data_IF_919064862482
#
_entry.id   IF_919064862482
#
_cell.length_a   1.000
_cell.length_b   1.000
_cell.length_c   1.000
_cell.angle_alpha   90.00
_cell.angle_beta   90.00
_cell.angle_gamma   90.00
#
_symmetry.space_group_name_H-M   'P 1'
#
loop_
_entity.id
_entity.type
_entity.pdbx_description
1 polymer ?
#
# COMPACT_ATOMS: atom_id res chain seq x y z
N UNK A 1 25.20 -20.04 -6.05
CA UNK A 1 24.21 -19.59 -5.58
C UNK A 1 23.87 -17.90 -6.57
N UNK A 2 23.02 -17.70 -6.80
CA UNK A 2 22.21 -16.64 -7.43
C UNK A 2 21.90 -15.46 -6.72
N UNK A 3 23.15 -14.54 -6.26
CA UNK A 3 22.96 -13.45 -5.48
C UNK A 3 22.40 -12.23 -6.58
N UNK A 4 22.87 -11.73 -7.90
CA UNK A 4 22.53 -10.75 -8.28
C UNK A 4 21.43 -10.80 -9.77
N UNK A 5 20.47 -9.95 -9.91
CA UNK A 5 19.15 -10.02 -10.35
C UNK A 5 17.78 -10.62 -10.21
N UNK A 6 16.88 -10.66 -10.65
CA UNK A 6 15.57 -11.07 -10.63
C UNK A 6 15.26 -12.25 -10.83
N UNK A 7 15.09 -13.19 -9.71
CA UNK A 7 14.88 -14.39 -9.44
C UNK A 7 13.68 -14.99 -9.20
N UNK A 8 12.85 -16.12 -10.13
CA UNK A 8 11.61 -16.50 -9.73
C UNK A 8 11.85 -18.11 -9.67
N UNK A 9 10.96 -18.28 -7.86
CA UNK A 9 10.92 -19.75 -7.99
C UNK A 9 9.54 -20.34 -7.38
N UNK A 10 9.68 -21.36 -8.75
CA UNK A 10 7.95 -21.98 -8.44
C UNK A 10 8.14 -22.95 -7.68
N UNK A 11 6.82 -23.01 -6.91
CA UNK A 11 6.72 -23.98 -5.74
C UNK A 11 5.54 -24.39 -5.18
N UNK A 12 5.04 -25.42 -5.20
CA UNK A 12 3.62 -26.27 -5.10
C UNK A 12 3.31 -25.98 -3.44
N UNK A 13 2.09 -26.00 -3.51
CA UNK A 13 1.32 -26.02 -1.79
C UNK A 13 2.24 -27.21 -1.05
N UNK A 14 2.89 -26.83 0.26
CA UNK A 14 3.88 -27.62 1.02
C UNK A 14 5.15 -27.91 0.88
N UNK A 15 5.30 -27.76 -0.83
CA UNK A 15 6.43 -27.53 -0.93
C UNK A 15 7.92 -26.87 0.09
N UNK A 16 7.25 -26.07 0.99
CA UNK A 16 8.45 -25.43 1.78
C UNK A 16 8.93 -23.90 0.86
N UNK A 17 8.15 -23.25 0.16
CA UNK A 17 8.40 -21.69 -0.34
C UNK A 17 9.09 -20.79 0.78
N UNK A 18 8.30 -21.02 2.01
CA UNK A 18 8.64 -19.92 2.55
C UNK A 18 9.87 -20.43 3.42
N UNK A 19 10.34 -21.72 3.68
CA UNK A 19 11.65 -22.44 3.83
C UNK A 19 12.94 -21.74 2.79
N UNK A 20 12.41 -22.09 1.82
CA UNK A 20 13.56 -21.84 0.44
C UNK A 20 13.90 -19.64 0.78
N UNK A 21 12.73 -18.95 1.16
CA UNK A 21 12.96 -17.90 1.21
C UNK A 21 13.73 -17.16 2.59
N UNK A 22 13.43 -18.06 3.78
CA UNK A 22 14.15 -17.93 5.40
C UNK A 22 15.92 -18.27 4.68
N UNK A 23 16.11 -19.38 4.34
CA UNK A 23 17.40 -19.44 3.87
C UNK A 23 18.07 -18.86 3.03
N UNK A 24 17.22 -18.13 1.88
CA UNK A 24 17.91 -17.27 1.11
C UNK A 24 18.44 -16.03 1.69
N UNK A 25 17.67 -15.69 2.51
CA UNK A 25 17.85 -14.61 3.74
C UNK A 25 19.20 -14.91 4.57
N UNK A 26 19.20 -15.91 5.17
CA UNK A 26 20.16 -16.57 5.60
C UNK A 26 21.52 -16.48 5.07
N UNK A 27 20.69 -17.04 3.90
CA UNK A 27 22.52 -17.07 3.06
C UNK A 27 23.07 -15.62 2.67
N UNK A 28 22.28 -14.46 2.21
CA UNK A 28 22.29 -13.73 2.07
C UNK A 28 23.13 -12.52 3.18
N UNK A 29 22.92 -12.78 4.26
CA UNK A 29 23.45 -12.37 5.57
C UNK A 29 24.75 -13.11 5.61
N UNK A 30 24.67 -14.03 5.78
CA UNK A 30 25.86 -15.07 5.48
C UNK A 30 27.16 -14.34 4.73
N UNK A 31 26.87 -14.05 3.43
CA UNK A 31 27.82 -13.62 2.29
C UNK A 31 28.33 -12.24 2.57
N UNK A 32 27.45 -11.63 3.97
CA UNK A 32 27.87 -10.17 4.29
C UNK A 32 26.74 -8.94 3.79
N UNK A 33 25.86 -9.69 3.39
CA UNK A 33 24.86 -8.21 2.81
C UNK A 33 24.50 -7.97 4.49
N UNK A 34 23.98 -6.60 4.66
CA UNK A 34 23.62 -6.03 6.10
C UNK A 34 21.90 -6.84 5.92
N UNK A 35 21.40 -6.57 7.00
CA UNK A 35 20.46 -7.03 7.85
C UNK A 35 19.48 -5.67 7.10
N UNK A 36 20.37 -4.88 7.02
CA UNK A 36 19.41 -3.22 6.25
C UNK A 36 18.83 -2.90 5.38
N UNK A 37 19.83 -3.94 4.73
CA UNK A 37 19.71 -3.83 3.32
C UNK A 37 18.82 -4.69 2.24
N UNK A 38 18.01 -5.52 3.14
CA UNK A 38 17.18 -6.77 2.89
C UNK A 38 15.82 -6.79 3.52
N UNK A 39 15.16 -6.45 2.47
CA UNK A 39 13.08 -5.86 2.46
C UNK A 39 12.87 -7.79 1.96
N UNK A 40 11.82 -8.21 3.23
CA UNK A 40 11.13 -9.45 3.11
C UNK A 40 9.78 -9.00 3.31
N UNK A 41 9.25 -9.14 2.21
CA UNK A 41 7.63 -8.67 2.25
C UNK A 41 6.62 -9.81 2.30
N UNK A 42 5.40 -9.66 3.16
CA UNK A 42 4.55 -10.93 2.89
C UNK A 42 2.93 -10.36 2.91
N UNK A 43 2.10 -10.82 2.52
CA UNK A 43 0.31 -10.80 2.54
C UNK A 43 -0.19 -10.55 3.66
N UNK A 44 0.32 -11.17 4.52
CA UNK A 44 -0.18 -11.46 6.38
C UNK A 44 0.64 -11.40 6.94
N UNK A 45 -0.02 -10.60 8.18
CA UNK A 45 0.41 -10.88 9.46
C UNK A 45 0.90 -11.99 9.84
N UNK A 46 0.41 -12.86 9.85
CA UNK A 46 0.47 -14.03 10.50
C UNK A 46 1.59 -14.65 9.31
N UNK A 47 2.02 -14.73 8.97
CA UNK A 47 3.16 -15.20 7.75
C UNK A 47 4.42 -13.85 8.31
N UNK A 48 4.09 -13.08 8.29
CA UNK A 48 5.29 -12.30 8.13
C UNK A 48 5.71 -12.47 10.14
N UNK A 49 4.71 -12.84 10.83
CA UNK A 49 5.41 -13.31 12.40
C UNK A 49 6.55 -14.51 12.27
N UNK A 50 6.06 -15.49 11.18
CA UNK A 50 6.40 -16.73 11.40
C UNK A 50 7.08 -16.50 10.49
N UNK A 51 7.37 -15.88 9.76
CA UNK A 51 9.05 -15.92 9.02
C UNK A 51 10.30 -15.02 9.73
N UNK A 52 9.88 -14.22 10.49
CA UNK A 52 10.54 -13.79 11.43
C UNK A 52 10.99 -14.89 12.55
N UNK A 53 10.07 -15.75 13.12
CA UNK A 53 10.33 -16.17 13.76
C UNK A 53 11.33 -17.26 13.27
N UNK A 54 11.19 -17.66 12.18
CA UNK A 54 12.33 -18.79 11.31
C UNK A 54 13.45 -18.66 11.41
N UNK A 55 13.42 -16.66 10.54
CA UNK A 55 14.89 -16.47 9.85
C UNK A 55 15.29 -16.12 11.61
N UNK A 56 15.03 -15.43 12.84
CA UNK A 56 15.66 -15.47 14.12
C UNK A 56 16.11 -16.99 14.61
N UNK A 57 15.62 -17.89 13.95
CA UNK A 57 15.92 -19.28 14.85
C UNK A 57 17.30 -19.70 14.19
N UNK A 58 17.62 -19.41 12.11
CA UNK A 58 18.37 -19.23 11.65
C UNK A 58 19.87 -18.64 11.61
N UNK A 59 19.59 -17.16 11.72
CA UNK A 59 20.43 -16.10 12.03
C UNK A 59 20.87 -15.35 12.78
N UNK A 60 20.28 -15.86 14.30
CA UNK A 60 20.30 -15.65 15.58
C UNK A 60 18.85 -14.34 15.48
N UNK A 61 18.20 -14.17 16.99
CA UNK A 61 17.34 -12.97 17.32
C UNK A 61 17.88 -11.13 16.78
N UNK A 62 19.43 -11.20 17.47
CA UNK A 62 19.59 -9.78 17.27
C UNK A 62 19.82 -9.22 15.84
N UNK A 63 20.54 -10.35 15.14
CA UNK A 63 20.49 -9.15 13.30
C UNK A 63 19.24 -9.51 12.44
N UNK A 64 18.15 -10.57 12.81
CA UNK A 64 17.13 -10.52 12.25
C UNK A 64 16.01 -9.18 12.70
N UNK A 65 16.34 -8.40 14.01
CA UNK A 65 15.51 -7.50 13.96
C UNK A 65 16.03 -5.93 12.98
N UNK A 66 16.84 -6.12 12.66
CA UNK A 66 17.25 -5.49 11.79
C UNK A 66 16.54 -5.78 10.16
N UNK A 67 16.16 -6.48 9.84
CA UNK A 67 15.66 -6.74 8.98
C UNK A 67 14.79 -6.15 8.60
N UNK A 68 13.94 -5.45 7.54
CA UNK A 68 12.94 -4.96 6.93
C UNK A 68 12.30 -6.03 6.19
N UNK A 69 11.33 -6.31 7.51
CA UNK A 69 10.40 -7.61 7.67
C UNK A 69 9.24 -7.42 7.68
N UNK A 70 7.73 -7.52 7.06
CA UNK A 70 6.53 -7.56 7.43
C UNK A 70 5.63 -7.35 6.23
N UNK A 71 4.26 -6.87 6.18
CA UNK A 71 3.20 -7.07 5.34
C UNK A 71 3.52 -5.76 4.49
N UNK A 72 3.70 -5.64 3.13
CA UNK A 72 3.13 -4.65 2.47
C UNK A 72 3.32 -3.18 2.55
N UNK A 73 1.62 -3.31 3.52
CA UNK A 73 1.09 -2.36 4.18
C UNK A 73 2.33 -1.96 5.31
N UNK A 74 2.44 -2.79 6.19
CA UNK A 74 3.41 -2.34 7.40
C UNK A 74 4.81 -2.16 7.30
N UNK A 75 5.46 -2.46 6.14
CA UNK A 75 6.94 -1.83 5.98
C UNK A 75 6.51 -0.68 5.09
N UNK A 76 5.85 -0.26 4.22
CA UNK A 76 5.76 0.84 3.43
C UNK A 76 5.09 2.12 4.66
N UNK A 77 4.19 1.37 5.15
CA UNK A 77 3.90 2.76 6.39
C UNK A 77 4.96 3.32 7.26
N UNK A 78 6.07 1.86 7.87
CA UNK A 78 7.15 2.53 8.79
C UNK A 78 7.56 3.52 7.45
N UNK A 79 8.23 3.23 6.61
CA UNK A 79 8.59 4.37 5.35
C UNK A 79 8.36 5.55 5.30
N UNK A 80 7.27 5.26 5.10
CA UNK A 80 6.49 6.40 5.07
C UNK A 80 6.56 7.60 6.24
N UNK A 81 6.86 7.23 7.69
CA UNK A 81 6.59 7.64 8.40
C UNK A 81 8.31 8.25 9.06
N UNK A 82 9.13 7.48 8.40
CA UNK A 82 10.52 8.08 8.14
C UNK A 82 10.65 9.88 7.14
N UNK A 83 9.93 9.27 5.90
CA UNK A 83 10.83 9.87 4.66
C UNK A 83 9.32 10.84 4.16
N UNK A 84 8.16 10.17 5.10
CA UNK A 84 6.94 11.26 4.49
C UNK A 84 6.91 12.73 4.20
N UNK A 85 7.42 13.08 5.38
CA UNK A 85 8.02 14.67 5.14
C UNK A 85 8.46 15.18 3.57
N UNK A 86 9.16 14.56 3.04
CA UNK A 86 9.41 14.99 1.64
C UNK A 86 8.05 15.04 1.13
N UNK A 87 7.09 14.56 1.12
CA UNK A 87 5.71 14.76 0.22
C UNK A 87 4.62 15.08 0.86
N UNK A 88 5.41 16.27 2.04
CA UNK A 88 4.21 17.26 3.20
C UNK A 88 3.56 16.49 4.15
N UNK A 89 3.68 15.06 4.05
CA UNK A 89 3.38 14.46 5.22
C UNK A 89 3.89 14.60 6.78
N UNK A 90 3.13 14.62 8.06
CA UNK A 90 4.12 14.90 9.41
C UNK A 90 4.17 12.96 10.01
N UNK A 91 5.44 12.77 10.26
CA UNK A 91 5.88 11.27 10.98
C UNK A 91 4.67 10.79 11.85
N UNK A 92 3.87 11.23 12.23
CA UNK A 92 2.37 10.57 12.85
C UNK A 92 1.12 10.99 11.63
N UNK A 93 1.32 10.54 10.69
CA UNK A 93 -0.25 10.77 9.96
C UNK A 93 -0.80 9.74 10.17
N UNK A 94 -2.52 9.92 9.67
CA UNK A 94 -3.09 8.61 10.27
C UNK A 94 -3.61 8.65 9.13
N UNK A 95 -3.75 6.80 9.69
CA UNK A 95 -3.79 5.63 8.61
C UNK A 95 -5.77 5.39 8.90
N UNK A 96 -5.98 5.83 7.41
CA UNK A 96 -7.40 5.99 7.43
C UNK A 96 -7.74 4.73 7.06
N UNK A 97 -9.04 3.88 7.68
CA UNK A 97 -9.39 2.69 7.42
C UNK A 97 -10.63 2.77 6.62
N UNK A 98 -11.33 1.53 6.17
CA UNK A 98 -12.63 1.83 5.15
C UNK A 98 -13.65 3.05 5.58
N UNK A 99 -13.64 2.41 7.13
CA UNK A 99 -14.81 3.54 7.56
C UNK A 99 -14.66 4.72 7.70
N UNK A 100 -13.92 4.99 7.69
CA UNK A 100 -12.97 6.34 7.73
C UNK A 100 -13.41 7.31 6.38
N UNK A 101 -12.78 6.50 5.28
CA UNK A 101 -12.87 6.84 3.80
C UNK A 101 -14.11 7.01 3.37
N UNK A 102 -15.01 6.30 3.99
CA UNK A 102 -16.22 6.25 3.70
C UNK A 102 -17.14 7.42 3.79
N UNK A 103 -16.84 7.67 5.52
CA UNK A 103 -17.18 8.51 6.21
C UNK A 103 -17.33 10.08 5.40
N UNK A 104 -15.44 10.06 4.96
CA UNK A 104 -14.98 11.73 4.02
C UNK A 104 -15.82 11.44 2.78
N UNK A 105 -16.01 10.31 2.13
CA UNK A 105 -16.82 10.46 0.75
C UNK A 105 -18.19 11.30 0.99
N UNK A 106 -18.95 10.71 1.92
CA UNK A 106 -19.96 10.76 2.44
C UNK A 106 -20.20 12.28 2.71
N UNK A 107 -19.34 12.90 3.32
CA UNK A 107 -19.50 14.09 3.59
C UNK A 107 -19.28 15.29 2.17
N UNK A 108 -18.32 14.77 1.49
CA UNK A 108 -17.27 15.40 0.23
C UNK A 108 -18.86 15.40 -0.49
N UNK A 109 -19.49 14.29 -0.72
CA UNK A 109 -20.81 13.59 -1.59
C UNK A 109 -22.01 14.81 -1.44
N UNK A 110 -22.54 14.79 0.00
CA UNK A 110 -23.24 15.85 0.40
C UNK A 110 -22.84 17.23 0.64
N UNK A 111 -21.38 17.93 0.48
CA UNK A 111 -21.05 19.02 0.37
C UNK A 111 -20.78 20.03 -0.90
N UNK A 112 -20.80 19.04 -2.45
CA UNK A 112 -21.26 18.88 -3.54
C UNK A 112 -22.30 18.93 -3.67
N UNK A 113 -23.47 18.59 -3.34
CA UNK A 113 -25.17 18.38 -3.27
C UNK A 113 -25.18 17.33 -4.97
N UNK A 114 -24.21 16.44 -4.35
CA UNK A 114 -24.48 15.27 -5.06
C UNK A 114 -25.47 14.34 -4.88
N UNK A 115 -26.39 13.53 -5.73
CA UNK A 115 -26.87 12.24 -5.67
C UNK A 115 -26.71 11.16 -4.86
N UNK A 116 -27.01 11.09 -3.72
CA UNK A 116 -26.49 9.61 -2.78
C UNK A 116 -26.72 8.34 -3.39
N UNK A 117 -27.90 8.22 -4.49
CA UNK A 117 -27.59 6.85 -5.20
C UNK A 117 -27.09 6.53 -6.53
N UNK A 118 -26.69 7.79 -7.21
CA UNK A 118 -25.39 7.91 -8.36
C UNK A 118 -24.33 7.74 -7.68
N UNK A 119 -23.94 8.19 -6.91
CA UNK A 119 -22.51 8.79 -5.88
C UNK A 119 -22.64 8.00 -4.79
N UNK A 120 -22.96 6.51 -4.67
CA UNK A 120 -22.96 6.06 -3.39
C UNK A 120 -21.34 5.80 -2.46
N UNK A 121 -20.96 5.74 -1.22
CA UNK A 121 -19.81 6.48 -0.72
C UNK A 121 -18.94 5.32 -0.87
N UNK A 122 -19.33 3.87 -0.82
CA UNK A 122 -18.93 2.62 -1.14
C UNK A 122 -18.23 2.20 -2.81
N UNK A 123 -19.21 2.51 -3.46
CA UNK A 123 -18.77 2.68 -4.68
C UNK A 123 -17.99 3.50 -5.09
N UNK A 124 -17.70 4.70 -5.06
CA UNK A 124 -17.27 5.70 -4.71
C UNK A 124 -15.62 5.41 -4.67
N UNK A 125 -15.67 5.29 -3.09
CA UNK A 125 -14.03 4.67 -2.72
C UNK A 125 -13.44 3.65 -3.62
N UNK A 126 -14.39 2.34 -3.64
CA UNK A 126 -13.87 1.03 -4.62
C UNK A 126 -13.79 1.49 -5.84
N UNK A 127 -14.00 2.69 -6.58
CA UNK A 127 -13.52 3.25 -7.43
C UNK A 127 -12.29 4.04 -7.27
N UNK A 128 -11.85 5.12 -6.57
CA UNK A 128 -10.97 5.92 -6.42
C UNK A 128 -9.47 4.42 -5.99
N UNK A 129 -9.94 3.41 -4.89
CA UNK A 129 -9.20 2.44 -4.90
C UNK A 129 -8.88 1.82 -6.27
N UNK A 130 -9.33 1.31 -7.04
CA UNK A 130 -9.13 1.10 -8.40
C UNK A 130 -8.21 1.65 -9.29
N UNK A 131 -8.24 3.29 -9.39
CA UNK A 131 -7.65 4.28 -9.94
C UNK A 131 -6.20 4.36 -8.97
N UNK A 132 -5.87 4.37 -7.60
CA UNK A 132 -4.84 3.89 -6.97
C UNK A 132 -4.11 3.31 -7.17
N UNK A 133 -4.86 1.93 -7.57
CA UNK A 133 -4.03 0.88 -7.94
C UNK A 133 -3.44 0.61 -9.39
N UNK A 134 -4.21 1.09 -10.34
CA UNK A 134 -3.65 1.70 -11.34
C UNK A 134 -2.78 2.46 -11.27
N UNK A 135 -2.14 3.10 -10.73
CA UNK A 135 -1.15 4.45 -10.20
C UNK A 135 -1.57 5.92 -11.18
N UNK A 136 -3.18 6.20 -11.32
CA UNK A 136 -3.40 7.02 -11.74
C UNK A 136 -4.31 8.07 -10.34
N UNK A 137 -3.27 9.05 -10.41
CA UNK A 137 -2.93 10.05 -9.92
C UNK A 137 -4.69 10.98 -10.34
N UNK A 138 -4.58 12.19 -9.35
CA UNK A 138 -6.19 13.26 -9.93
C UNK A 138 -5.50 13.66 -11.12
N UNK A 139 -4.12 14.23 -11.42
CA UNK A 139 -3.73 14.70 -12.43
C UNK A 139 -3.56 14.04 -13.48
N UNK A 140 -3.52 12.82 -13.39
CA UNK A 140 -3.48 11.21 -14.36
C UNK A 140 -5.09 11.43 -15.09
N UNK A 141 -5.60 11.35 -14.25
CA UNK A 141 -7.09 10.99 -14.39
C UNK A 141 -7.83 12.34 -15.22
N UNK A 142 -7.81 13.13 -14.74
CA UNK A 142 -7.60 14.63 -15.45
C UNK A 142 -7.51 14.98 -16.80
N UNK A 143 -6.48 14.24 -17.43
CA UNK A 143 -5.49 13.89 -18.65
C UNK A 143 -6.52 12.99 -19.44
N UNK A 144 -6.55 12.23 -18.65
CA UNK A 144 -7.37 11.21 -19.51
C UNK A 144 -8.94 10.92 -19.87
N UNK A 145 -8.80 11.36 -21.24
CA UNK A 145 -10.41 11.65 -21.76
C UNK A 145 -11.34 10.08 -21.58
N UNK A 146 -10.51 8.70 -21.87
CA UNK A 146 -11.65 7.43 -21.49
C UNK A 146 -11.72 7.20 -20.51
N UNK A 147 -11.01 7.00 -19.08
CA UNK A 147 -11.54 7.48 -18.30
C UNK A 147 -12.91 8.11 -17.62
N UNK A 148 -12.58 9.65 -18.02
CA UNK A 148 -13.81 10.26 -18.10
C UNK A 148 -15.13 10.24 -18.73
N UNK A 149 -14.78 9.67 -19.67
CA UNK A 149 -15.83 9.08 -20.59
C UNK A 149 -16.73 7.70 -20.05
N UNK A 150 -15.95 7.19 -19.25
CA UNK A 150 -16.05 5.92 -18.63
C UNK A 150 -16.96 5.89 -17.31
N UNK A 151 -16.29 6.81 -17.08
CA UNK A 151 -17.37 7.36 -15.67
C UNK A 151 -18.62 8.33 -16.12
N UNK A 152 -18.69 9.36 -16.97
CA UNK A 152 -19.79 9.65 -17.50
C UNK A 152 -20.79 8.63 -17.99
N UNK A 153 -20.36 8.14 -18.87
CA UNK A 153 -21.54 6.68 -19.00
C UNK A 153 -21.68 5.96 -17.97
N UNK A 154 -21.01 5.81 -17.07
CA UNK A 154 -21.84 5.03 -15.73
C UNK A 154 -22.59 5.80 -14.87
N UNK A 155 -22.91 7.20 -15.28
CA UNK A 155 -23.91 8.62 -14.69
C UNK A 155 -23.15 8.83 -13.35
N UNK A 156 -21.66 9.21 -13.52
CA UNK A 156 -21.04 9.66 -12.38
C UNK A 156 -19.95 10.77 -12.74
N UNK A 157 -20.51 11.43 -13.80
CA UNK A 157 -19.66 12.82 -14.17
C UNK A 157 -18.60 13.31 -13.43
N UNK A 158 -19.31 13.64 -12.18
CA UNK A 158 -18.44 14.48 -10.83
C UNK A 158 -17.11 13.46 -10.41
N UNK A 159 -16.86 12.33 -10.65
CA UNK A 159 -15.82 11.26 -10.54
C UNK A 159 -14.27 11.90 -10.07
N UNK A 160 -14.10 12.70 -10.94
CA UNK A 160 -12.56 13.30 -10.70
C UNK A 160 -13.01 14.42 -9.94
N UNK A 161 -13.92 15.10 -9.95
CA UNK A 161 -14.28 16.31 -8.81
C UNK A 161 -13.80 15.85 -7.05
N UNK A 162 -14.66 14.83 -7.59
CA UNK A 162 -14.94 14.17 -6.02
C UNK A 162 -13.57 12.78 -5.45
N UNK A 163 -12.75 12.48 -6.79
CA UNK A 163 -11.06 12.20 -6.47
C UNK A 163 -10.25 13.52 -5.59
N UNK A 164 -10.19 14.35 -6.11
CA UNK A 164 -9.92 15.40 -6.17
C UNK A 164 -9.78 16.09 -4.36
N UNK A 165 -11.54 16.35 -4.31
CA UNK A 165 -11.52 16.83 -2.82
C UNK A 165 -10.80 15.67 -2.10
N UNK A 166 -11.42 14.40 -2.11
CA UNK A 166 -11.50 13.23 -1.41
C UNK A 166 -9.52 13.15 -0.63
N UNK A 167 -8.69 13.39 -2.15
CA UNK A 167 -6.91 13.52 -2.11
C UNK A 167 -6.62 14.82 -1.17
N UNK A 168 -7.52 16.06 -1.44
CA UNK A 168 -6.82 17.13 -1.02
C UNK A 168 -7.27 17.29 0.53
N UNK A 169 -8.39 16.66 0.81
CA UNK A 169 -8.75 16.24 2.37
C UNK A 169 -8.06 15.65 3.03
N UNK A 170 -7.75 14.46 2.71
CA UNK A 170 -6.76 13.26 3.24
C UNK A 170 -4.97 14.25 3.51
N UNK A 171 -4.60 14.97 2.34
CA UNK A 171 -3.53 15.53 2.49
C UNK A 171 -3.46 16.59 3.95
N UNK A 172 -5.19 17.48 4.37
CA UNK A 172 -5.10 18.72 4.86
C UNK A 172 -4.96 17.66 6.08
N UNK A 173 -5.79 16.73 6.52
CA UNK A 173 -5.89 16.03 7.70
C UNK A 173 -4.76 15.22 8.06
N UNK A 174 -3.30 15.51 7.58
CA UNK A 174 -2.47 14.37 7.51
C UNK A 174 -2.72 12.87 7.86
N UNK A 175 -3.70 12.55 7.09
CA UNK A 175 -4.27 11.05 6.67
C UNK A 175 -4.03 10.50 4.91
N UNK A 176 -3.46 9.27 5.35
CA UNK A 176 -3.24 8.58 4.29
C UNK A 176 -4.63 7.67 4.53
N UNK A 177 -4.73 6.58 3.47
CA UNK A 177 -5.81 5.54 3.14
C UNK A 177 -4.84 4.35 3.01
N UNK A 178 -5.39 3.35 3.04
CA UNK A 178 -4.54 2.12 2.68
C UNK A 178 -3.46 1.70 1.16
N UNK A 179 -4.46 2.67 0.54
CA UNK A 179 -3.78 2.81 -1.20
C UNK A 179 -3.29 3.54 -1.10
N UNK A 180 -3.15 4.81 -0.36
CA UNK A 180 -1.57 5.84 -0.38
C UNK A 180 -0.57 4.89 0.20
N UNK A 181 -0.85 4.31 1.07
CA UNK A 181 0.97 3.90 1.64
C UNK A 181 1.40 2.97 0.69
N UNK A 182 0.80 2.76 -0.83
CA UNK A 182 1.12 1.73 -1.88
C UNK A 182 1.56 2.27 -2.62
N UNK A 183 0.70 3.74 -3.18
CA UNK A 183 0.84 4.83 -3.94
C UNK A 183 1.91 5.98 -3.69
N UNK A 184 2.24 5.96 -2.48
CA UNK A 184 3.28 7.57 -2.25
C UNK A 184 4.41 6.67 -2.50
#
# INVERSE_FOLDING_TARGET
LHKDGPMIIIAGAGSGKTRVLTYRIAHLMHQGIDAFNILSLTFTNKAAKEMKKRIGTVVGTGESKNLWMGTFHSVFARILRSEGHHLGFPSNFTIYDTQDSVRLLSSIIKEMQLEKEKYKPKQVLSRISQLKNSLITVKAYHSNTDLKEADMMASRPKMGDIYQHYVDRCFKAGAMDFDDLLLR
#
